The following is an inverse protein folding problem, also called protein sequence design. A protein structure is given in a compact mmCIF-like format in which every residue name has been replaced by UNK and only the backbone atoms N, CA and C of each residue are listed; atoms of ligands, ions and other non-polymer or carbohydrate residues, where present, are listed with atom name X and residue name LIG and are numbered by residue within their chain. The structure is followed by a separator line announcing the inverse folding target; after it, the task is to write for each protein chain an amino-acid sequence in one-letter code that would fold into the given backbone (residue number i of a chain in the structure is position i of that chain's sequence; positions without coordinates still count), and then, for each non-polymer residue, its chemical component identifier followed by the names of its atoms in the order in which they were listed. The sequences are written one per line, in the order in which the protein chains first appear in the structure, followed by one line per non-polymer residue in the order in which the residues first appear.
data_IF_486709558797
#
_entry.id   IF_486709558797
#
_cell.length_a   1.000
_cell.length_b   1.000
_cell.length_c   1.000
_cell.angle_alpha   90.00
_cell.angle_beta   90.00
_cell.angle_gamma   90.00
#
_symmetry.space_group_name_H-M   'P 1'
#
loop_
_entity.id
_entity.type
_entity.pdbx_description
1 polymer ?
#
# COMPACT_ATOMS: atom_id res chain seq x y z
N UNK A 1 15.91 -2.90 -23.04
CA UNK A 1 16.06 -3.18 -21.14
C UNK A 1 14.81 -3.14 -20.46
N UNK A 2 14.00 -3.94 -20.12
CA UNK A 2 12.63 -3.68 -19.39
C UNK A 2 12.64 -3.45 -17.92
N UNK A 3 12.66 -2.48 -17.62
CA UNK A 3 12.01 -1.70 -15.89
C UNK A 3 11.70 -2.63 -15.18
N UNK A 4 12.06 -2.94 -13.97
CA UNK A 4 11.71 -3.78 -12.79
C UNK A 4 10.51 -3.31 -12.11
N UNK A 5 9.67 -3.74 -11.41
CA UNK A 5 8.54 -2.69 -10.17
C UNK A 5 9.37 -3.09 -9.17
N UNK A 6 9.70 -1.53 -8.72
CA UNK A 6 10.92 -1.16 -7.53
C UNK A 6 9.75 -0.71 -6.39
N UNK A 7 9.75 -0.71 -5.10
CA UNK A 7 9.38 -0.16 -4.11
C UNK A 7 10.58 0.67 -4.18
N UNK A 8 10.44 1.88 -3.92
CA UNK A 8 11.66 2.97 -3.61
C UNK A 8 11.60 4.15 -2.33
N UNK A 9 12.25 3.48 -1.53
CA UNK A 9 12.15 4.57 -0.13
C UNK A 9 12.96 6.20 -0.50
N UNK A 10 12.44 7.45 -0.15
CA UNK A 10 13.12 8.24 -0.51
C UNK A 10 12.60 8.83 0.90
N UNK A 11 14.15 9.79 1.13
CA UNK A 11 14.49 10.71 2.20
C UNK A 11 13.94 11.62 1.50
N UNK A 12 13.09 12.75 2.32
CA UNK A 12 13.25 14.10 1.97
C UNK A 12 13.75 14.65 2.96
N UNK A 13 14.73 16.13 2.83
CA UNK A 13 15.69 16.74 3.30
C UNK A 13 14.96 18.00 3.07
N UNK A 14 14.84 18.95 4.07
CA UNK A 14 14.33 20.35 4.03
C UNK A 14 15.44 20.88 4.47
N UNK A 15 17.00 21.25 3.47
CA UNK A 15 17.80 22.50 3.62
C UNK A 15 17.47 23.63 4.01
N UNK A 16 17.62 24.40 4.90
CA UNK A 16 17.85 25.69 4.83
C UNK A 16 18.95 26.25 4.53
N UNK A 17 19.50 26.89 3.56
CA UNK A 17 20.55 27.59 2.91
C UNK A 17 21.72 27.64 3.51
N UNK A 18 22.50 26.35 3.83
CA UNK A 18 23.80 26.27 4.15
C UNK A 18 24.78 25.85 3.02
N UNK A 19 25.44 27.14 3.11
CA UNK A 19 26.74 27.19 2.27
C UNK A 19 27.81 26.10 2.47
N UNK A 20 27.68 25.13 1.25
CA UNK A 20 28.91 24.23 0.88
C UNK A 20 28.08 22.65 1.37
N UNK A 21 27.41 22.22 0.19
CA UNK A 21 27.43 20.55 0.56
C UNK A 21 27.55 20.10 -0.69
N UNK A 22 28.76 19.24 -1.25
CA UNK A 22 29.42 18.95 -2.65
C UNK A 22 28.52 18.48 -3.25
N UNK A 23 28.30 18.74 -4.50
CA UNK A 23 26.72 18.35 -5.19
C UNK A 23 27.37 17.46 -6.46
N UNK A 24 27.17 15.94 -6.00
CA UNK A 24 27.04 15.38 -7.52
C UNK A 24 25.69 14.11 -7.02
N UNK A 25 24.63 14.66 -7.13
CA UNK A 25 23.51 13.75 -7.92
C UNK A 25 22.33 14.78 -7.58
N UNK A 26 22.18 15.91 -7.91
CA UNK A 26 21.18 16.75 -8.02
C UNK A 26 20.16 16.41 -9.52
N UNK A 27 18.85 16.11 -9.88
CA UNK A 27 18.15 16.50 -10.96
C UNK A 27 17.40 18.14 -10.19
N UNK A 28 18.19 19.14 -11.10
CA UNK A 28 18.13 20.66 -10.80
C UNK A 28 16.63 20.85 -11.72
N UNK A 29 16.54 21.52 -10.42
CA UNK A 29 14.95 22.24 -11.01
C UNK A 29 14.54 23.66 -10.79
N UNK A 30 14.99 24.91 -11.02
CA UNK A 30 15.09 26.11 -10.95
C UNK A 30 13.85 27.38 -9.92
N UNK A 31 14.22 27.75 -9.05
CA UNK A 31 14.47 28.82 -7.97
C UNK A 31 12.92 29.77 -7.71
N UNK A 32 12.29 29.00 -7.10
CA UNK A 32 11.95 30.45 -5.79
C UNK A 32 11.36 30.12 -4.83
N UNK A 33 10.30 28.78 -4.52
CA UNK A 33 10.18 27.92 -3.20
C UNK A 33 11.58 27.16 -2.57
N UNK A 34 11.32 26.48 -1.40
CA UNK A 34 12.24 25.93 -0.79
C UNK A 34 12.60 24.75 -1.48
N UNK A 35 13.69 23.90 -1.85
CA UNK A 35 14.22 23.36 -2.75
C UNK A 35 13.74 21.89 -1.91
N UNK A 36 13.03 21.19 -2.41
CA UNK A 36 12.61 19.81 -2.01
C UNK A 36 13.76 18.81 -2.49
N UNK A 37 14.81 18.34 -1.88
CA UNK A 37 15.86 17.52 -2.37
C UNK A 37 15.49 15.93 -1.89
N UNK A 38 14.90 15.11 -2.64
CA UNK A 38 15.16 13.32 -2.17
C UNK A 38 16.00 12.72 -2.84
N UNK A 39 16.51 11.50 -1.84
CA UNK A 39 17.34 10.94 -2.23
C UNK A 39 16.96 9.76 -1.98
N UNK A 40 16.93 8.34 -3.05
CA UNK A 40 17.24 7.33 -2.59
C UNK A 40 17.60 6.96 -1.44
N UNK A 41 17.60 6.12 -0.80
CA UNK A 41 18.15 5.39 0.20
C UNK A 41 18.26 4.00 0.31
N UNK A 42 16.94 3.67 0.22
CA UNK A 42 16.98 2.06 -0.25
C UNK A 42 15.78 1.61 -1.19
N UNK A 43 16.01 0.63 -1.38
CA UNK A 43 15.13 -0.57 -3.12
C UNK A 43 15.10 -1.55 -2.51
N UNK A 44 13.61 -1.98 -2.60
CA UNK A 44 13.17 -3.35 -2.43
C UNK A 44 12.51 -3.79 -3.95
N UNK A 45 12.72 -5.36 -4.54
CA UNK A 45 12.23 -5.75 -5.78
C UNK A 45 11.54 -6.93 -5.55
N UNK A 46 10.47 -7.27 -5.95
CA UNK A 46 9.82 -7.90 -5.87
C UNK A 46 10.08 -9.12 -7.10
N UNK A 47 10.57 -8.26 -7.84
CA UNK A 47 11.11 -8.99 -9.53
C UNK A 47 9.90 -9.52 -10.56
N UNK A 48 8.37 -8.82 -10.29
CA UNK A 48 7.20 -8.72 -10.85
C UNK A 48 7.45 -7.26 -11.94
N UNK A 49 6.94 -7.45 -13.21
CA UNK A 49 7.25 -6.42 -14.31
C UNK A 49 5.68 -6.51 -14.79
N UNK A 50 5.23 -5.04 -14.86
CA UNK A 50 4.13 -4.44 -16.05
C UNK A 50 3.21 -5.34 -15.51
N UNK A 51 2.72 -6.20 -14.60
CA UNK A 51 1.63 -7.03 -14.04
C UNK A 51 1.22 -5.61 -12.60
N UNK A 52 -0.04 -5.98 -11.89
CA UNK A 52 -0.80 -4.90 -11.01
C UNK A 52 0.04 -5.63 -9.47
N UNK A 53 1.30 -5.93 -9.61
CA UNK A 53 2.13 -5.42 -8.72
C UNK A 53 1.91 -4.33 -7.28
N UNK A 54 3.23 -3.75 -6.72
CA UNK A 54 3.21 -2.93 -5.81
C UNK A 54 2.55 -1.48 -6.46
N UNK A 55 1.55 -1.15 -5.53
CA UNK A 55 0.24 -0.16 -5.97
C UNK A 55 -0.19 0.50 -4.53
N UNK A 56 -0.72 0.42 -3.53
CA UNK A 56 -0.98 0.95 -2.28
C UNK A 56 0.11 0.21 -1.06
N UNK A 57 0.51 1.63 -0.52
CA UNK A 57 1.42 1.12 0.54
C UNK A 57 1.18 1.85 2.28
N UNK A 58 1.60 1.08 3.42
CA UNK A 58 1.55 0.85 4.33
C UNK A 58 2.23 1.09 5.54
N UNK A 59 2.64 1.86 6.28
CA UNK A 59 4.42 1.68 7.28
C UNK A 59 3.44 2.04 8.82
N UNK A 60 3.79 0.91 9.45
CA UNK A 60 3.82 0.95 10.68
C UNK A 60 4.80 1.41 11.48
N UNK A 61 4.95 2.32 12.21
CA UNK A 61 6.09 2.91 12.88
C UNK A 61 6.29 1.79 13.99
N UNK A 62 5.90 1.47 14.92
CA UNK A 62 5.35 0.17 16.21
C UNK A 62 6.44 -0.99 15.77
N UNK A 63 5.76 -1.62 14.25
CA UNK A 63 6.74 -2.63 14.23
C UNK A 63 7.77 -2.59 13.07
N UNK A 64 8.05 -1.24 12.80
CA UNK A 64 8.88 -1.01 11.58
C UNK A 64 8.49 -1.76 9.99
N UNK A 65 7.71 -2.25 9.93
CA UNK A 65 6.78 -3.08 8.74
C UNK A 65 6.04 -2.00 7.96
N UNK A 66 6.59 -2.23 6.52
CA UNK A 66 5.68 -1.46 4.93
C UNK A 66 5.18 -2.71 4.72
N UNK A 67 3.89 -2.09 4.34
CA UNK A 67 3.00 -3.08 3.80
C UNK A 67 2.55 -2.61 2.93
N UNK A 68 2.66 -3.60 1.35
CA UNK A 68 2.15 -2.79 0.18
C UNK A 68 1.36 -4.11 -0.38
N UNK A 69 0.33 -3.54 -1.43
CA UNK A 69 -0.78 -4.53 -2.36
C UNK A 69 0.65 -4.92 -3.27
N UNK A 70 0.06 -6.52 -3.77
CA UNK A 70 0.38 -7.04 -4.88
C UNK A 70 -0.56 -7.80 -5.35
N UNK A 71 -1.18 -7.36 -6.45
CA UNK A 71 -2.58 -7.79 -6.46
C UNK A 71 -2.11 -8.93 -7.61
N UNK A 72 -1.32 -8.90 -8.61
CA UNK A 72 -0.70 -9.59 -9.21
C UNK A 72 -0.79 -11.19 -8.84
N UNK A 73 0.16 -11.37 -7.52
CA UNK A 73 -0.21 -12.21 -6.60
C UNK A 73 -1.17 -12.69 -6.13
N UNK A 74 -2.19 -11.86 -5.67
CA UNK A 74 -2.85 -11.34 -4.20
C UNK A 74 -2.50 -11.66 -3.26
N UNK A 75 -1.29 -10.87 -3.06
CA UNK A 75 -0.72 -11.18 -1.47
C UNK A 75 -0.93 -9.43 -0.28
N UNK A 76 -0.65 -9.73 0.58
CA UNK A 76 0.20 -8.09 0.77
C UNK A 76 1.79 -8.59 0.94
N UNK A 77 2.64 -7.64 0.52
CA UNK A 77 4.08 -7.75 1.01
C UNK A 77 3.94 -6.60 2.15
N UNK A 78 5.17 -7.59 2.89
CA UNK A 78 5.58 -7.23 4.08
C UNK A 78 7.00 -7.18 4.08
N UNK A 79 7.27 -5.19 4.33
CA UNK A 79 8.95 -5.36 4.62
C UNK A 79 9.52 -5.52 5.63
N UNK A 80 10.16 -5.42 6.67
CA UNK A 80 11.13 -5.08 7.41
C UNK A 80 11.65 -4.10 7.03
N UNK A 81 11.92 -2.69 7.41
CA UNK A 81 12.11 -1.16 6.95
C UNK A 81 13.11 -0.85 8.22
N UNK A 82 13.89 -1.38 9.51
CA UNK A 82 14.19 -0.99 10.61
C UNK A 82 15.74 -0.19 9.88
N UNK A 83 16.19 -0.92 9.07
CA UNK A 83 17.18 -0.68 8.34
C UNK A 83 16.42 -0.51 7.03
N UNK A 84 16.35 1.64 6.80
CA UNK A 84 15.41 1.92 5.46
C UNK A 84 16.18 1.64 4.64
N UNK A 85 17.81 1.70 4.55
CA UNK A 85 18.67 1.41 3.32
C UNK A 85 18.96 0.43 2.99
N UNK A 86 18.41 -0.53 3.60
CA UNK A 86 18.64 -2.22 3.00
C UNK A 86 17.18 -3.14 3.50
N UNK A 87 16.25 -2.30 3.19
CA UNK A 87 14.68 -3.22 3.48
C UNK A 87 15.05 -4.60 3.09
N UNK A 88 14.33 -5.65 4.21
CA UNK A 88 14.01 -7.17 3.67
C UNK A 88 12.89 -7.15 4.05
N UNK A 89 12.64 -8.33 2.45
CA UNK A 89 10.98 -9.48 3.09
C UNK A 89 10.95 -9.84 4.94
N UNK A 90 9.57 -9.36 5.25
CA UNK A 90 9.42 -10.08 6.16
C UNK A 90 8.89 -11.27 6.44
N UNK A 91 7.56 -10.95 5.73
CA UNK A 91 6.47 -12.01 4.88
C UNK A 91 5.71 -11.51 4.01
N UNK A 92 5.18 -12.68 2.97
CA UNK A 92 3.89 -11.82 2.47
C UNK A 92 2.64 -12.60 2.74
N UNK A 93 1.70 -11.81 2.95
CA UNK A 93 0.56 -12.32 3.52
C UNK A 93 -0.60 -13.00 2.11
N UNK A 94 -0.96 -14.03 1.86
CA UNK A 94 -1.98 -14.69 0.75
C UNK A 94 -3.09 -14.47 1.88
N UNK A 95 -4.02 -13.31 0.12
CA UNK A 95 -4.77 -12.94 0.56
C UNK A 95 -6.20 -14.12 -0.30
N UNK A 96 -5.64 -14.97 -1.21
CA UNK A 96 -6.76 -15.79 -1.72
C UNK A 96 -7.74 -16.59 -1.14
N UNK A 97 -7.36 -16.60 0.24
CA UNK A 97 -7.99 -17.86 1.50
C UNK A 97 -9.69 -16.57 2.03
N UNK A 98 -9.57 -15.18 1.01
CA UNK A 98 -9.93 -14.06 1.94
C UNK A 98 -10.96 -13.78 0.71
N UNK A 99 -10.59 -13.39 -0.30
CA UNK A 99 -11.07 -13.10 -1.87
C UNK A 99 -10.31 -13.61 -2.72
N UNK A 100 -10.52 -12.50 -4.32
CA UNK A 100 -9.41 -12.74 -5.51
C UNK A 100 -8.83 -11.64 -5.69
N UNK A 101 -8.96 -10.48 -5.10
CA UNK A 101 -8.05 -9.30 -5.44
C UNK A 101 -7.60 -7.93 -4.02
N UNK A 102 -6.66 -7.83 -4.14
CA UNK A 102 -6.14 -6.46 -3.10
C UNK A 102 -5.74 -5.42 -3.29
N UNK A 103 -7.10 -5.00 -2.72
CA UNK A 103 -7.16 -3.12 -3.91
C UNK A 103 -6.47 -2.26 -2.84
N UNK A 104 -6.62 -2.17 -1.48
CA UNK A 104 -5.64 -1.21 -0.48
C UNK A 104 -5.33 -2.11 0.88
N UNK A 105 -4.27 -1.23 1.21
CA UNK A 105 -3.70 -1.74 2.61
C UNK A 105 -4.18 -0.16 3.13
N UNK A 106 -4.01 -0.18 4.89
CA UNK A 106 -3.78 0.83 5.73
C UNK A 106 -3.79 0.37 7.27
N UNK A 107 -3.03 1.24 7.56
CA UNK A 107 -2.24 0.78 9.38
C UNK A 107 -2.86 2.12 10.06
N UNK A 108 -2.68 1.59 11.19
CA UNK A 108 -3.12 2.29 12.74
C UNK A 108 -2.94 1.91 13.80
N UNK A 109 -1.90 2.83 14.56
CA UNK A 109 -1.58 1.44 15.80
C UNK A 109 -1.33 0.06 15.80
N UNK A 110 -0.20 -0.08 15.12
CA UNK A 110 -0.36 -1.75 15.04
C UNK A 110 -1.34 -2.48 14.60
N UNK A 111 -2.45 -2.35 13.93
CA UNK A 111 -3.68 -2.35 13.49
C UNK A 111 -3.21 -2.39 11.89
N UNK A 112 -3.23 -3.49 10.81
CA UNK A 112 -3.61 -3.46 9.55
C UNK A 112 -4.77 -3.74 9.62
N UNK A 113 -5.47 -2.61 8.20
CA UNK A 113 -7.00 -2.88 7.77
C UNK A 113 -6.85 -3.18 6.03
N UNK A 114 -7.23 -4.28 5.29
CA UNK A 114 -7.08 -4.56 3.95
C UNK A 114 -8.35 -4.43 3.16
N UNK A 115 -8.62 -3.64 1.85
CA UNK A 115 -9.53 -4.30 1.15
C UNK A 115 -9.55 -5.53 0.34
N UNK A 116 -10.35 -6.25 0.53
CA UNK A 116 -10.27 -7.12 -0.83
C UNK A 116 -11.89 -7.90 -1.32
N UNK A 117 -11.22 -7.38 -2.80
CA UNK A 117 -12.60 -8.08 -3.40
C UNK A 117 -12.75 -9.64 -3.86
N UNK A 118 -14.26 -9.84 -3.73
CA UNK A 118 -14.83 -11.01 -4.19
C UNK A 118 -14.23 -11.45 -5.51
N UNK A 119 -14.08 -12.48 -5.75
CA UNK A 119 -14.03 -13.22 -7.07
C UNK A 119 -15.52 -12.89 -8.54
N UNK A 120 -16.23 -12.55 -7.72
CA UNK A 120 -17.57 -12.98 -8.47
C UNK A 120 -18.20 -11.62 -8.81
N UNK A 121 -18.19 -10.76 -9.35
CA UNK A 121 -19.04 -9.12 -9.59
C UNK A 121 -20.46 -9.38 -9.16
N UNK A 122 -20.96 -8.31 -8.68
CA UNK A 122 -22.03 -8.33 -7.74
C UNK A 122 -22.36 -9.28 -6.48
N UNK A 123 -20.99 -10.07 -5.65
CA UNK A 123 -20.85 -10.32 -4.80
C UNK A 123 -19.67 -9.70 -3.38
N UNK A 124 -20.46 -9.24 -2.44
CA UNK A 124 -19.73 -8.33 -1.26
C UNK A 124 -18.40 -9.05 -1.01
N UNK A 125 -17.42 -8.06 -1.20
CA UNK A 125 -16.00 -7.98 -0.48
C UNK A 125 -15.92 -8.21 1.00
N UNK A 126 -14.69 -7.90 1.62
CA UNK A 126 -14.42 -7.60 3.18
C UNK A 126 -13.21 -6.47 3.38
N UNK A 127 -13.09 -6.25 4.48
CA UNK A 127 -12.02 -6.03 5.02
C UNK A 127 -10.99 -7.12 6.07
N UNK A 128 -10.19 -7.23 5.79
CA UNK A 128 -9.81 -7.77 6.39
C UNK A 128 -8.57 -7.15 7.12
N UNK A 129 -8.29 -7.87 8.80
CA UNK A 129 -7.60 -7.07 9.82
C UNK A 129 -6.36 -8.09 9.96
N UNK A 130 -5.32 -7.49 10.19
CA UNK A 130 -3.70 -8.36 10.35
C UNK A 130 -3.40 -7.61 11.89
N UNK A 131 -2.47 -8.30 12.36
CA UNK A 131 -1.22 -7.34 13.44
C UNK A 131 -0.55 -6.97 12.63
N UNK A 132 0.39 -5.76 13.15
CA UNK A 132 1.45 -5.08 11.83
C UNK A 132 2.83 -5.72 12.61
N UNK A 133 2.76 -6.41 14.21
CA UNK A 133 4.19 -7.24 14.12
C UNK A 133 4.36 -8.76 13.56
N UNK A 134 3.34 -9.22 13.34
CA UNK A 134 3.20 -11.12 12.58
C UNK A 134 2.44 -11.21 11.74
N UNK A 135 2.00 -10.18 11.33
CA UNK A 135 0.72 -10.13 10.26
C UNK A 135 -0.05 -11.60 10.31
N UNK A 136 -0.47 -11.98 12.03
CA UNK A 136 -1.69 -12.50 11.91
C UNK A 136 -2.68 -11.82 11.52
N UNK A 137 -3.90 -12.93 11.27
CA UNK A 137 -5.20 -12.59 10.97
C UNK A 137 -5.83 -12.47 12.20
N UNK A 138 -6.79 -11.54 12.33
CA UNK A 138 -7.38 -11.06 13.31
C UNK A 138 -8.95 -10.85 12.95
N UNK A 139 -9.35 -10.55 12.18
CA UNK A 139 -10.72 -10.48 11.99
C UNK A 139 -10.82 -10.07 9.99
N UNK A 140 -11.92 -10.69 9.91
CA UNK A 140 -12.90 -10.61 8.42
C UNK A 140 -14.47 -9.51 9.29
N UNK A 141 -14.33 -8.69 8.31
CA UNK A 141 -15.28 -7.81 8.42
C UNK A 141 -16.42 -7.72 6.69
N UNK A 142 -17.47 -7.75 6.97
CA UNK A 142 -17.97 -8.26 5.53
C UNK A 142 -18.17 -6.29 4.80
N UNK A 143 -17.73 -6.12 3.62
CA UNK A 143 -17.27 -4.87 2.99
C UNK A 143 -18.71 -4.69 2.06
N UNK A 144 -18.65 -4.03 1.06
CA UNK A 144 -19.58 -3.46 -0.05
C UNK A 144 -19.18 -4.32 -1.25
N UNK A 145 -19.36 -4.16 -2.38
CA UNK A 145 -19.38 -4.55 -3.18
C UNK A 145 -17.76 -4.04 -3.80
N UNK A 146 -16.98 -5.09 -4.49
CA UNK A 146 -15.85 -3.92 -4.68
C UNK A 146 -14.66 -3.11 -3.68
N UNK A 147 -15.01 -3.54 -2.24
CA UNK A 147 -14.00 -2.74 -1.77
C UNK A 147 -12.67 -2.38 -2.41
N UNK A 148 -12.55 -0.91 -2.82
CA UNK A 148 -11.10 -0.56 -3.11
C UNK A 148 -10.14 0.41 -2.08
N UNK A 149 -10.71 1.33 -1.77
CA UNK A 149 -9.96 1.94 -0.98
C UNK A 149 -10.67 1.77 0.81
N UNK A 150 -9.26 1.51 1.58
CA UNK A 150 -9.40 1.48 2.57
C UNK A 150 -8.80 3.14 3.90
N UNK A 151 -9.20 3.04 4.62
CA UNK A 151 -8.53 3.91 5.74
C UNK A 151 -9.04 4.16 7.28
N UNK A 152 -7.75 4.71 7.73
CA UNK A 152 -8.40 4.85 9.33
C UNK A 152 -8.62 6.13 9.65
N UNK A 153 -9.38 6.15 10.24
CA UNK A 153 -10.15 7.69 11.13
C UNK A 153 -8.91 8.12 11.84
N UNK A 154 -8.32 9.29 12.12
CA UNK A 154 -7.07 10.35 12.64
C UNK A 154 -7.07 9.49 14.47
N UNK A 155 -7.86 9.16 14.89
CA UNK A 155 -8.11 8.96 16.36
C UNK A 155 -8.36 7.06 16.17
N UNK A 156 -8.62 6.68 15.20
CA UNK A 156 -8.38 4.76 15.02
C UNK A 156 -9.63 4.03 15.53
N UNK A 157 -10.73 5.37 15.51
CA UNK A 157 -12.37 4.66 16.38
C UNK A 157 -12.92 4.22 14.94
N UNK A 158 -12.93 4.36 13.95
CA UNK A 158 -13.19 3.57 12.81
C UNK A 158 -12.47 3.70 11.48
N UNK A 159 -12.80 2.65 10.81
CA UNK A 159 -11.99 2.24 9.52
C UNK A 159 -13.36 2.81 8.31
N UNK A 160 -13.14 3.59 7.26
CA UNK A 160 -13.88 3.96 6.10
C UNK A 160 -13.52 3.48 4.98
N UNK A 161 -14.27 2.38 4.23
CA UNK A 161 -14.69 2.11 2.95
C UNK A 161 -14.75 2.52 1.96
N UNK A 162 -14.52 2.79 1.14
CA UNK A 162 -14.92 3.34 -0.53
C UNK A 162 -14.80 1.60 -1.14
N UNK A 163 -16.49 1.49 -1.65
CA UNK A 163 -16.95 0.30 -2.00
C UNK A 163 -17.30 0.44 -3.47
N UNK A 164 -16.73 0.43 -4.57
CA UNK A 164 -16.49 1.01 -6.14
C UNK A 164 -17.75 0.50 -6.70
N UNK A 165 -18.25 -0.87 -6.30
CA UNK A 165 -19.15 -1.51 -7.37
C UNK A 165 -19.65 -1.68 -8.18
N UNK A 166 -18.92 -2.05 -9.11
CA UNK A 166 -17.75 -1.57 -10.53
C UNK A 166 -18.59 -2.91 -11.45
N UNK A 167 -19.03 -2.36 -12.68
CA UNK A 167 -20.19 -3.38 -13.20
C UNK A 167 -19.60 -4.30 -13.93
N UNK A 168 -20.29 -5.57 -14.39
CA UNK A 168 -19.55 -6.77 -15.00
C UNK A 168 -19.32 -5.90 -17.04
N UNK A 169 -18.69 -6.74 -17.27
CA UNK A 169 -18.10 -6.21 -18.88
C UNK A 169 -19.22 -6.00 -19.37
N UNK A 170 -20.19 -7.22 -19.75
CA UNK A 170 -21.64 -6.67 -20.32
C UNK A 170 -22.86 -5.82 -20.08
N UNK A 171 -22.37 -5.28 -18.56
CA UNK A 171 -23.39 -4.26 -17.82
C UNK A 171 -24.55 -5.28 -17.48
N UNK A 172 -24.46 -6.65 -16.99
CA UNK A 172 -25.58 -7.44 -17.03
C UNK A 172 -25.81 -7.38 -15.52
N UNK A 173 -24.78 -6.86 -14.79
CA UNK A 173 -24.79 -6.75 -13.01
C UNK A 173 -23.78 -5.47 -13.09
N UNK A 174 -24.86 -4.62 -12.39
CA UNK A 174 -24.55 -3.53 -12.12
C UNK A 174 -24.73 -3.17 -10.71
N UNK A 175 -24.14 -3.21 -9.17
CA UNK A 175 -24.11 -3.55 -7.75
C UNK A 175 -24.26 -1.44 -7.87
N UNK A 176 -24.72 -1.06 -6.57
CA UNK A 176 -24.86 0.34 -6.13
C UNK A 176 -23.49 0.22 -5.57
N UNK A 177 -22.44 1.45 -5.72
CA UNK A 177 -21.68 1.29 -4.91
C UNK A 177 -21.88 2.09 -3.51
N UNK A 178 -21.04 2.02 -2.90
CA UNK A 178 -21.31 2.54 -1.55
C UNK A 178 -19.93 2.77 -0.55
N UNK A 179 -20.56 3.39 0.67
CA UNK A 179 -18.90 4.09 1.43
C UNK A 179 -19.49 3.04 2.87
N UNK A 180 -18.75 2.48 4.13
CA UNK A 180 -18.66 2.13 4.81
C UNK A 180 -18.35 1.92 6.13
#
# INVERSE_FOLDING_TARGET
MKSTTKFVLLLAVFLLPLHNVNAQQLMSHDNNGPEITSFRIGMYSTGLYDEGAAEISAYDPGSMHLFFTNAEENTIEVLDISDPSNPTQFTAINMSVYGDGVNSVAVHDGLVAVAVEAADVGVRGSVEFFNAADATHLQTVEGGFLPDAVTFTPNGDYVIVSNEGQPSDDYSIDPVGSVS
#
